data_IF_906536927775
#
_entry.id   IF_906536927775
#
_cell.length_a   1.000
_cell.length_b   1.000
_cell.length_c   1.000
_cell.angle_alpha   90.00
_cell.angle_beta   90.00
_cell.angle_gamma   90.00
#
_symmetry.space_group_name_H-M   'P 1'
#
loop_
_entity.id
_entity.type
_entity.pdbx_description
1 polymer ?
#
# COMPACT_ATOMS: atom_id res chain seq x y z
N UNK A 1 12.12 27.92 19.18
CA UNK A 1 12.35 26.27 18.29
C UNK A 1 10.84 25.78 17.68
N UNK A 2 11.52 25.27 16.37
CA UNK A 2 10.28 25.20 15.58
C UNK A 2 9.32 23.92 15.94
N UNK A 3 8.10 24.62 15.38
CA UNK A 3 6.83 23.47 15.44
C UNK A 3 7.43 22.47 14.38
N UNK A 4 7.26 21.37 15.62
CA UNK A 4 7.52 19.97 14.38
C UNK A 4 5.83 19.39 13.61
N UNK A 5 6.23 20.37 12.37
CA UNK A 5 5.05 19.99 11.36
C UNK A 5 4.88 18.37 10.80
N UNK A 6 3.73 18.27 12.15
CA UNK A 6 3.34 16.71 11.44
C UNK A 6 2.75 16.98 10.37
N UNK A 7 3.81 16.64 9.86
CA UNK A 7 3.88 16.41 7.80
C UNK A 7 2.95 15.06 7.86
N UNK A 8 1.39 15.41 8.04
CA UNK A 8 0.58 14.39 7.63
C UNK A 8 0.89 13.73 6.09
N UNK A 9 1.60 12.89 5.51
CA UNK A 9 2.13 12.63 4.54
C UNK A 9 0.50 12.25 3.50
N UNK A 10 0.14 12.90 2.80
CA UNK A 10 -0.87 12.61 2.39
C UNK A 10 -0.43 11.30 1.04
N UNK A 11 -0.86 10.64 0.75
CA UNK A 11 -0.40 9.35 -0.08
C UNK A 11 -1.20 10.17 -1.41
N UNK A 12 -0.13 9.95 -2.89
CA UNK A 12 -0.99 10.66 -3.79
C UNK A 12 -1.78 9.58 -4.23
N UNK A 13 -3.25 9.81 -4.68
CA UNK A 13 -4.04 8.69 -5.32
C UNK A 13 -3.36 8.12 -6.86
N UNK A 14 -3.58 7.08 -6.82
CA UNK A 14 -3.25 6.37 -7.89
C UNK A 14 -4.42 6.53 -8.56
N UNK A 15 -3.85 6.72 -10.46
CA UNK A 15 -4.74 7.29 -11.16
C UNK A 15 -5.28 6.13 -12.16
N UNK A 16 -3.33 6.31 -12.84
CA UNK A 16 -3.41 4.92 -13.69
C UNK A 16 -1.63 5.02 -13.54
N UNK A 17 -1.62 4.31 -14.88
CA UNK A 17 0.36 4.27 -15.53
C UNK A 17 0.67 5.91 -15.22
N UNK A 18 0.07 6.62 -15.90
CA UNK A 18 0.49 8.24 -15.97
C UNK A 18 1.28 9.01 -14.44
N UNK A 19 0.35 8.40 -13.35
CA UNK A 19 1.05 8.60 -12.56
C UNK A 19 0.95 7.74 -11.55
N UNK A 20 2.03 6.50 -11.78
CA UNK A 20 2.34 5.13 -10.70
C UNK A 20 3.96 5.80 -10.36
N UNK A 21 4.69 6.81 -11.02
CA UNK A 21 5.86 6.70 -9.87
C UNK A 21 5.77 7.51 -8.99
N UNK A 22 4.95 8.40 -9.33
CA UNK A 22 4.58 9.59 -8.01
C UNK A 22 3.93 9.10 -7.17
N UNK A 23 2.82 7.84 -7.42
CA UNK A 23 2.21 7.00 -6.58
C UNK A 23 3.29 6.05 -5.74
N UNK A 24 4.41 5.83 -6.39
CA UNK A 24 5.06 4.65 -5.62
C UNK A 24 5.97 4.99 -5.00
N UNK A 25 6.44 6.52 -5.23
CA UNK A 25 7.49 7.09 -4.37
C UNK A 25 7.20 7.85 -3.05
N UNK A 26 5.14 8.13 -3.32
CA UNK A 26 4.81 8.55 -2.36
C UNK A 26 4.10 7.46 -1.34
N UNK A 27 3.50 6.64 -1.94
CA UNK A 27 3.31 5.23 -0.77
C UNK A 27 4.47 4.66 0.19
N UNK A 28 4.93 4.44 -1.01
CA UNK A 28 6.66 4.08 -0.21
C UNK A 28 7.39 4.21 1.23
N UNK A 29 7.49 6.01 0.89
CA UNK A 29 7.71 7.37 1.99
C UNK A 29 6.91 6.73 3.10
N UNK A 30 5.71 6.92 2.73
CA UNK A 30 4.03 6.45 4.11
C UNK A 30 4.31 4.80 4.84
N UNK A 31 4.84 3.85 4.03
CA UNK A 31 4.95 2.56 4.59
C UNK A 31 6.07 2.67 5.34
N UNK A 32 7.39 3.32 4.57
CA UNK A 32 8.77 3.43 5.64
C UNK A 32 8.54 4.08 6.49
N UNK A 33 8.02 4.63 6.90
CA UNK A 33 7.51 5.95 7.78
C UNK A 33 6.63 5.36 8.82
N UNK A 34 5.93 4.29 8.42
CA UNK A 34 5.52 3.45 9.73
C UNK A 34 5.75 2.05 10.27
N UNK A 35 7.06 1.97 9.39
CA UNK A 35 7.68 0.50 9.89
C UNK A 35 7.25 -0.98 8.84
N UNK A 36 6.46 -0.41 7.56
CA UNK A 36 5.37 -1.32 6.95
C UNK A 36 6.26 -1.53 5.86
N UNK A 37 7.60 -1.20 5.59
CA UNK A 37 7.59 -1.45 4.25
C UNK A 37 7.86 -3.04 3.80
N UNK A 38 8.45 -3.74 4.46
CA UNK A 38 8.68 -4.91 4.64
C UNK A 38 7.61 -5.94 4.61
N UNK A 39 6.57 -5.59 4.70
CA UNK A 39 4.83 -6.22 4.09
C UNK A 39 5.13 -6.35 2.63
N UNK A 40 5.59 -5.29 1.91
CA UNK A 40 5.17 -4.89 0.77
C UNK A 40 6.37 -6.01 -0.84
N UNK A 41 7.26 -6.33 0.36
CA UNK A 41 8.48 -6.79 -0.23
C UNK A 41 8.56 -8.40 -0.12
N UNK A 42 8.32 -8.73 0.99
CA UNK A 42 7.88 -10.39 1.17
C UNK A 42 6.67 -10.82 2.05
N UNK A 43 5.87 -11.28 1.32
CA UNK A 43 4.78 -12.42 2.04
C UNK A 43 5.09 -13.38 2.65
N UNK A 44 5.46 -12.98 4.33
CA UNK A 44 5.70 -13.58 5.00
C UNK A 44 4.54 -14.20 6.10
N UNK A 45 4.13 -15.63 5.86
CA UNK A 45 3.12 -16.35 6.37
C UNK A 45 4.02 -16.21 7.70
N UNK A 46 3.02 -15.34 8.95
CA UNK A 46 3.35 -14.90 10.10
C UNK A 46 2.19 -15.46 11.53
N UNK A 47 2.96 -16.30 12.07
CA UNK A 47 1.57 -16.75 13.44
C UNK A 47 0.93 -15.47 13.82
N UNK A 48 2.45 -14.59 14.66
CA UNK A 48 2.49 -13.22 15.23
C UNK A 48 1.13 -12.53 14.93
N UNK A 49 0.21 -11.85 16.30
CA UNK A 49 -0.62 -11.04 15.46
C UNK A 49 -0.18 -9.86 15.57
N UNK A 50 1.06 -9.20 16.05
CA UNK A 50 1.42 -8.07 15.88
C UNK A 50 1.69 -7.52 14.39
N UNK A 51 2.15 -8.28 13.93
CA UNK A 51 2.59 -8.82 12.29
C UNK A 51 1.09 -8.75 11.81
N UNK A 52 0.69 -9.56 11.68
CA UNK A 52 -0.69 -9.85 10.82
C UNK A 52 -1.23 -8.45 11.37
N UNK A 53 -1.30 -7.36 12.16
CA UNK A 53 -1.90 -5.95 12.29
C UNK A 53 -1.34 -5.21 11.87
N UNK A 54 -0.09 -5.23 11.49
CA UNK A 54 0.68 -4.72 10.52
C UNK A 54 0.66 -5.00 8.76
N UNK A 55 0.78 -6.18 8.76
CA UNK A 55 0.49 -6.78 7.48
C UNK A 55 -0.79 -5.97 6.65
N UNK A 56 -2.27 -6.14 7.99
CA UNK A 56 -3.15 -5.23 7.58
C UNK A 56 -3.36 -4.16 7.15
N UNK A 57 -2.41 -3.18 8.25
CA UNK A 57 -2.16 -1.71 8.13
C UNK A 57 -1.96 -1.48 6.64
N UNK A 58 -0.68 -2.26 6.09
CA UNK A 58 -0.37 -2.07 4.86
C UNK A 58 -0.67 -2.27 3.60
N UNK A 59 -1.43 -3.39 3.83
CA UNK A 59 -2.76 -3.92 3.39
C UNK A 59 -3.82 -2.42 2.96
N UNK A 60 -4.39 -2.12 3.67
CA UNK A 60 -5.49 -1.21 3.90
C UNK A 60 -4.44 -0.04 3.25
N UNK A 61 -3.47 0.88 3.66
CA UNK A 61 -2.86 2.00 3.13
C UNK A 61 -2.73 1.48 1.55
N UNK A 62 -2.58 0.70 0.98
CA UNK A 62 -2.24 0.53 -0.16
C UNK A 62 -3.77 0.61 -0.83
N UNK A 63 -4.51 0.20 -0.20
CA UNK A 63 -5.96 0.64 -0.73
C UNK A 63 -6.82 1.29 -0.82
N UNK A 64 -6.52 2.21 -0.02
CA UNK A 64 -7.41 3.87 0.28
C UNK A 64 -6.51 4.34 -0.88
N UNK A 65 -5.21 4.24 -1.15
CA UNK A 65 -4.28 5.03 -2.18
C UNK A 65 -5.24 4.77 -3.31
N UNK A 66 -5.87 4.02 -4.30
CA UNK A 66 -6.39 3.79 -4.99
C UNK A 66 -7.31 4.54 -5.23
N UNK A 67 -7.73 4.73 -7.03
CA UNK A 67 -8.79 5.36 -7.51
C UNK A 67 -9.89 4.71 -7.27
N UNK A 68 -11.33 4.81 -7.58
CA UNK A 68 -12.35 4.02 -6.64
C UNK A 68 -12.61 2.91 -8.24
N UNK A 69 -12.12 3.57 -9.58
CA UNK A 69 -11.83 2.80 -10.84
C UNK A 69 -11.28 1.84 -10.92
N UNK A 70 -9.99 2.12 -10.10
CA UNK A 70 -8.47 0.63 -9.73
C UNK A 70 -9.01 -0.19 -8.48
N UNK A 71 -9.64 0.31 -7.52
CA UNK A 71 -9.94 -0.67 -6.71
C UNK A 71 -11.00 -1.69 -7.55
N UNK A 72 -12.13 -0.81 -8.24
CA UNK A 72 -13.17 -2.04 -8.42
C UNK A 72 -12.72 -2.92 -9.55
N UNK A 73 -12.02 -2.64 -10.59
CA UNK A 73 -11.23 -3.37 -11.45
C UNK A 73 -10.04 -4.28 -10.69
N UNK A 74 -9.63 -4.51 -9.47
CA UNK A 74 -8.77 -5.44 -8.98
C UNK A 74 -9.60 -6.77 -8.85
N UNK A 75 -8.70 -7.66 -8.81
CA UNK A 75 -9.58 -9.29 -8.92
C UNK A 75 -10.12 -9.26 -7.30
N UNK A 76 -10.73 -10.31 -6.65
CA UNK A 76 -10.99 -10.53 -5.30
C UNK A 76 -10.31 -10.89 -4.58
N UNK A 77 -8.94 -11.97 -5.13
CA UNK A 77 -7.48 -11.64 -4.02
C UNK A 77 -7.21 -10.94 -3.72
N UNK A 78 -7.01 -9.68 -4.48
CA UNK A 78 -6.30 -7.98 -4.21
C UNK A 78 -7.13 -7.18 -3.29
N UNK A 79 -8.48 -7.68 -3.38
CA UNK A 79 -9.35 -6.61 -2.33
C UNK A 79 -10.08 -7.22 -1.35
N UNK A 80 -9.11 -8.53 -0.84
CA UNK A 80 -9.98 -8.93 0.28
C UNK A 80 -9.44 -8.88 1.60
N UNK A 81 -10.30 -7.92 2.52
CA UNK A 81 -9.56 -7.17 4.01
C UNK A 81 -9.30 -8.40 5.09
N UNK A 82 -10.06 -9.67 4.47
CA UNK A 82 -10.13 -10.86 5.53
C UNK A 82 -8.76 -11.69 5.33
N UNK A 83 -8.12 -11.32 4.42
CA UNK A 83 -6.74 -12.30 3.78
C UNK A 83 -6.31 -11.29 3.42
N UNK A 84 -5.81 -10.65 3.80
CA UNK A 84 -4.89 -8.89 3.75
C UNK A 84 -3.52 -9.59 3.00
N UNK A 85 -3.19 -9.48 1.97
CA UNK A 85 -1.97 -9.91 0.76
C UNK A 85 -1.44 -8.52 0.32
N UNK A 86 -0.74 -7.95 1.12
CA UNK A 86 -0.40 -6.59 0.80
C UNK A 86 1.01 -6.71 -0.02
N UNK A 87 1.88 -7.69 -0.33
CA UNK A 87 2.72 -8.08 -1.38
C UNK A 87 2.43 -8.48 -2.78
N UNK A 88 1.02 -9.59 -2.63
CA UNK A 88 0.14 -9.42 -3.87
C UNK A 88 -0.36 -8.53 -4.50
N UNK A 89 -1.03 -7.66 -3.85
CA UNK A 89 -1.88 -6.29 -4.20
C UNK A 89 -0.17 -5.68 -4.48
N UNK A 90 0.66 -5.29 -4.00
CA UNK A 90 1.63 -4.83 -4.40
C UNK A 90 1.77 -5.03 -5.93
N UNK A 91 2.46 -6.49 -6.01
CA UNK A 91 3.29 -6.83 -7.43
C UNK A 91 2.03 -6.68 -8.59
N UNK A 92 0.96 -6.94 -8.11
CA UNK A 92 -0.12 -6.81 -9.08
C UNK A 92 -0.21 -5.20 -9.50
N UNK A 93 -0.76 -4.09 -8.26
CA UNK A 93 -0.58 -3.00 -9.18
C UNK A 93 1.34 -2.20 -9.65
N UNK A 94 2.56 -2.93 -9.83
CA UNK A 94 3.74 -2.71 -10.26
C UNK A 94 3.21 -3.24 -11.68
N UNK A 95 3.10 -4.59 -11.62
CA UNK A 95 2.98 -5.23 -12.85
C UNK A 95 1.92 -4.65 -13.99
N UNK A 96 0.85 -3.82 -13.63
CA UNK A 96 -0.30 -3.01 -13.87
C UNK A 96 0.22 -1.58 -14.74
N UNK A 97 0.90 -1.06 -13.76
CA UNK A 97 0.58 0.41 -13.78
C UNK A 97 2.34 0.88 -13.97
N UNK A 98 3.37 0.27 -13.97
CA UNK A 98 4.96 0.85 -14.16
C UNK A 98 5.14 0.53 -15.81
N UNK A 99 4.42 0.17 -16.58
CA UNK A 99 4.66 0.11 -18.04
C UNK A 99 4.97 1.85 -18.57
#
# INVERSE_FOLDING_TARGET
MSKDKHSTYKVTTLKGSNNYKDWKLSISLVLHSKDLLDFISVSQATTDVADKCKAGKCFALIIQSLSPVITSALSADCRNPLDPKAALLWAHLQRTFSA
#
